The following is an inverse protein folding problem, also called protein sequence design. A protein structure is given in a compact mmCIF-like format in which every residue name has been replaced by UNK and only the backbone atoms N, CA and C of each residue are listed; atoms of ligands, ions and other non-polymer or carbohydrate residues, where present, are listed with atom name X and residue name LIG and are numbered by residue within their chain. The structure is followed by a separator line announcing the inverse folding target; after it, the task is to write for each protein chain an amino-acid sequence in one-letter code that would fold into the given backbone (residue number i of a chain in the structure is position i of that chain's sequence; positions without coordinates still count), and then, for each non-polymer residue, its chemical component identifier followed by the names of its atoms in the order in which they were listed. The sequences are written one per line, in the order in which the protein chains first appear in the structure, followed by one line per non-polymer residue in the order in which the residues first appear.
data_IF_130464866029
#
_entry.id   IF_130464866029
#
_cell.length_a   1.000
_cell.length_b   1.000
_cell.length_c   1.000
_cell.angle_alpha   90.00
_cell.angle_beta   90.00
_cell.angle_gamma   90.00
#
_symmetry.space_group_name_H-M   'P 1'
#
loop_
_entity.id
_entity.type
_entity.pdbx_description
1 polymer ?
#
# COMPACT_ATOMS: atom_id res chain seq x y z
N UNK A 1 -30.38 -3.31 12.58
CA UNK A 1 -31.04 -3.46 11.21
C UNK A 1 -30.07 -2.48 10.54
N UNK A 2 -30.18 -3.12 9.31
CA UNK A 2 -28.98 -3.47 8.19
C UNK A 2 -28.20 -4.15 8.35
N UNK A 3 -28.32 -5.84 7.57
CA UNK A 3 -28.06 -6.63 7.56
C UNK A 3 -28.73 -7.03 6.09
N UNK A 4 -29.12 -6.36 5.06
CA UNK A 4 -29.73 -7.60 3.70
C UNK A 4 -29.53 -5.79 2.84
N UNK A 5 -28.64 -6.52 1.67
CA UNK A 5 -28.69 -6.07 0.34
C UNK A 5 -27.86 -6.43 -0.23
N UNK A 6 -26.96 -7.64 -0.17
CA UNK A 6 -26.39 -7.91 -1.49
C UNK A 6 -26.24 -10.00 -1.03
N UNK A 7 -27.89 -9.93 -1.83
CA UNK A 7 -27.74 -11.55 -2.08
C UNK A 7 -27.71 -11.50 -4.04
N UNK A 8 -26.73 -11.78 -3.73
CA UNK A 8 -26.10 -11.89 -5.58
C UNK A 8 -25.16 -11.28 -6.34
N UNK A 9 -24.19 -10.89 -5.50
CA UNK A 9 -23.23 -10.64 -5.81
C UNK A 9 -21.76 -11.54 -5.14
N UNK A 10 -21.12 -12.14 -6.04
CA UNK A 10 -19.99 -12.49 -5.04
C UNK A 10 -18.81 -11.76 -4.93
N UNK A 11 -18.38 -10.85 -4.04
CA UNK A 11 -17.10 -10.25 -3.93
C UNK A 11 -16.55 -11.05 -3.47
N UNK A 12 -15.39 -11.19 -4.80
CA UNK A 12 -14.03 -12.16 -4.81
C UNK A 12 -13.22 -10.73 -4.44
N UNK A 13 -12.31 -10.84 -3.00
CA UNK A 13 -11.59 -10.54 -2.65
C UNK A 13 -10.01 -11.08 -3.34
N UNK A 14 -9.22 -10.29 -3.80
CA UNK A 14 -8.12 -10.46 -4.39
C UNK A 14 -6.85 -9.36 -3.53
N UNK A 15 -5.22 -10.31 -3.40
CA UNK A 15 -4.33 -9.30 -2.81
C UNK A 15 -3.51 -9.58 -3.78
N UNK A 16 -2.93 -8.25 -4.08
CA UNK A 16 -2.12 -7.87 -5.35
C UNK A 16 -0.55 -7.45 -5.15
N UNK A 17 0.48 -7.87 -5.25
CA UNK A 17 1.57 -7.14 -4.79
C UNK A 17 2.57 -6.78 -5.68
N UNK A 18 3.33 -6.17 -5.65
CA UNK A 18 4.24 -5.31 -6.10
C UNK A 18 5.34 -4.98 -5.19
N UNK A 19 6.56 -5.47 -5.88
CA UNK A 19 8.09 -4.91 -5.21
C UNK A 19 8.86 -3.93 -6.34
N UNK A 20 9.45 -2.71 -5.39
CA UNK A 20 10.41 -2.02 -6.29
C UNK A 20 11.31 -1.98 -4.98
N UNK A 21 12.73 -2.07 -6.05
CA UNK A 21 14.20 -2.45 -5.34
C UNK A 21 14.61 -1.25 -6.21
N UNK A 22 16.79 -1.28 -5.14
CA UNK A 22 17.31 -0.58 -5.58
C UNK A 22 17.14 0.74 -5.36
N UNK A 23 15.90 0.94 -4.28
CA UNK A 23 15.79 2.89 -4.15
C UNK A 23 16.78 3.34 -3.87
N UNK A 24 17.13 4.27 -4.68
CA UNK A 24 18.73 5.14 -4.04
C UNK A 24 18.87 6.35 -3.40
N UNK A 25 16.77 6.93 -4.11
CA UNK A 25 16.59 8.53 -3.74
C UNK A 25 15.38 8.49 -4.04
N UNK A 26 15.05 10.19 -3.48
CA UNK A 26 13.09 10.15 -3.59
C UNK A 26 12.44 10.05 -4.54
N UNK A 27 11.66 8.96 -4.82
CA UNK A 27 11.28 8.36 -5.75
C UNK A 27 9.18 8.36 -5.70
N UNK A 28 8.70 8.53 -6.24
CA UNK A 28 7.38 8.25 -6.63
C UNK A 28 7.07 6.77 -7.53
N UNK A 29 6.07 6.10 -6.53
CA UNK A 29 6.39 4.94 -7.64
C UNK A 29 4.33 5.00 -7.91
N UNK A 30 3.82 4.64 -9.40
CA UNK A 30 2.71 4.26 -9.33
C UNK A 30 2.71 2.61 -9.67
N UNK A 31 1.47 2.42 -8.54
CA UNK A 31 0.32 1.14 -9.27
C UNK A 31 -0.51 0.77 -9.28
N UNK A 32 -0.69 0.29 -10.69
CA UNK A 32 -2.00 0.41 -11.17
C UNK A 32 -2.81 -0.51 -10.58
N UNK A 33 -4.27 -0.20 -9.96
CA UNK A 33 -4.83 -0.82 -9.43
C UNK A 33 -5.73 -1.32 -10.54
N UNK A 34 -5.98 -3.24 -10.01
CA UNK A 34 -6.82 -3.83 -10.64
C UNK A 34 -7.70 -4.28 -9.77
N UNK A 35 -7.79 -4.00 -8.46
CA UNK A 35 -8.68 -4.47 -7.51
C UNK A 35 -9.10 -3.06 -6.95
N UNK A 36 -10.18 -2.73 -6.29
CA UNK A 36 -10.82 -1.99 -5.50
C UNK A 36 -9.91 -1.60 -3.94
N UNK A 37 -9.19 -0.69 -3.28
CA UNK A 37 -8.06 -1.49 -2.26
C UNK A 37 -9.00 -0.87 -1.39
N UNK A 38 -9.37 -1.85 -0.55
CA UNK A 38 -9.45 -1.95 0.77
C UNK A 38 -8.56 -1.51 1.96
N UNK A 39 -7.04 -2.07 1.84
CA UNK A 39 -6.04 -1.97 3.00
C UNK A 39 -4.91 -2.20 1.91
N UNK A 40 -4.31 -0.75 2.18
CA UNK A 40 -2.60 -0.77 1.74
C UNK A 40 -1.48 -1.29 2.50
N UNK A 41 -0.36 -2.14 2.21
CA UNK A 41 0.41 -2.48 3.27
C UNK A 41 1.67 -2.23 2.69
N UNK A 42 2.46 -1.42 3.40
CA UNK A 42 4.00 -0.87 3.11
C UNK A 42 4.82 -1.66 3.52
N UNK A 43 5.47 -2.65 3.29
CA UNK A 43 6.60 -3.08 4.08
C UNK A 43 8.11 -1.91 3.14
N UNK A 44 9.09 -1.46 3.73
CA UNK A 44 9.79 -0.90 3.40
C UNK A 44 11.00 -0.93 4.34
N UNK A 45 11.79 -1.43 3.79
CA UNK A 45 13.48 -2.01 4.52
C UNK A 45 14.59 -1.55 3.53
N UNK A 46 15.74 -1.45 4.01
CA UNK A 46 17.06 -1.31 4.19
C UNK A 46 17.96 -1.34 4.86
N UNK A 47 19.21 -2.34 4.35
CA UNK A 47 19.52 -3.44 5.43
C UNK A 47 19.03 -4.49 5.92
N UNK A 48 19.30 -4.49 7.14
CA UNK A 48 18.94 -5.45 8.32
C UNK A 48 17.89 -4.66 8.91
N UNK A 49 17.05 -3.41 8.42
CA UNK A 49 16.06 -2.80 8.79
C UNK A 49 14.52 -2.82 8.17
N UNK A 50 13.68 -2.53 8.86
CA UNK A 50 12.17 -2.52 8.13
C UNK A 50 10.94 -1.56 9.16
N UNK A 51 10.55 -1.14 8.47
CA UNK A 51 8.52 -0.74 8.81
C UNK A 51 7.88 -0.85 7.82
N UNK A 52 7.10 -1.25 8.87
CA UNK A 52 5.43 -1.27 8.27
C UNK A 52 4.65 -0.84 8.47
N UNK A 53 4.11 0.02 7.28
CA UNK A 53 2.68 0.89 7.14
C UNK A 53 1.85 0.37 6.81
N UNK A 54 0.68 0.25 7.62
CA UNK A 54 -1.15 -0.11 6.83
C UNK A 54 -1.53 1.34 6.97
N UNK A 55 -2.40 0.97 6.16
CA UNK A 55 -3.50 1.76 5.68
C UNK A 55 -4.54 0.80 5.20
N UNK A 56 -5.62 1.73 5.83
CA UNK A 56 -7.15 0.93 5.78
C UNK A 56 -8.17 2.15 5.48
N UNK A 57 -9.17 1.42 4.58
CA UNK A 57 -10.52 2.16 4.85
C UNK A 57 -11.82 1.56 5.25
N UNK A 58 -12.78 2.15 5.62
CA UNK A 58 -14.29 1.19 6.25
C UNK A 58 -15.13 1.33 5.15
N UNK A 59 -14.83 1.75 4.35
CA UNK A 59 -16.10 2.09 3.14
C UNK A 59 -15.58 2.10 2.06
N UNK A 60 -15.80 1.81 1.02
CA UNK A 60 -14.92 1.70 -0.40
C UNK A 60 -15.03 2.82 -0.93
N UNK A 61 -15.95 4.04 -0.54
CA UNK A 61 -15.44 5.25 -0.71
C UNK A 61 -15.43 6.42 0.46
N UNK A 62 -14.41 5.46 1.44
CA UNK A 62 -13.77 6.36 1.89
C UNK A 62 -12.49 6.30 2.19
N UNK A 63 -12.02 7.54 3.13
CA UNK A 63 -10.44 8.22 3.17
C UNK A 63 -9.85 6.77 3.84
N UNK A 64 -8.22 6.84 3.05
CA UNK A 64 -7.80 5.95 3.70
C UNK A 64 -6.94 6.56 5.13
N UNK A 65 -7.11 6.09 6.42
CA UNK A 65 -6.56 5.96 7.49
C UNK A 65 -4.92 5.39 7.70
N UNK A 66 -3.90 5.86 8.30
CA UNK A 66 -2.76 4.84 8.69
C UNK A 66 -3.20 4.89 9.91
N UNK A 67 -3.11 3.28 10.35
CA UNK A 67 -3.51 2.52 11.58
C UNK A 67 -2.39 1.91 12.17
N UNK A 68 -1.63 1.50 11.36
CA UNK A 68 -0.05 0.96 11.95
C UNK A 68 0.47 1.05 11.18
N UNK A 69 2.39 1.52 12.10
CA UNK A 69 3.80 1.75 11.73
C UNK A 69 4.50 1.31 12.81
N UNK A 70 4.97 -0.02 12.22
CA UNK A 70 5.81 -1.12 12.88
C UNK A 70 6.85 -0.91 12.37
N UNK A 71 8.01 -1.32 13.33
CA UNK A 71 9.56 -1.61 13.39
C UNK A 71 10.04 0.23 13.23
N UNK A 72 11.64 0.13 12.68
CA UNK A 72 12.54 0.88 12.32
C UNK A 72 13.27 0.82 11.22
N UNK A 73 13.20 1.52 10.36
CA UNK A 73 14.12 1.45 9.21
C UNK A 73 14.56 2.93 8.60
N UNK A 74 15.70 3.49 8.21
CA UNK A 74 16.17 4.62 8.30
C UNK A 74 15.52 5.01 6.53
N UNK A 75 14.79 4.21 5.79
CA UNK A 75 13.97 5.14 4.75
C UNK A 75 12.61 5.08 5.12
N UNK A 76 11.99 5.37 4.67
CA UNK A 76 10.24 6.05 4.89
C UNK A 76 9.47 5.90 3.84
N UNK A 77 8.29 4.96 3.67
CA UNK A 77 7.47 4.89 2.38
C UNK A 77 5.79 5.18 3.07
N UNK A 78 5.47 6.07 1.93
CA UNK A 78 3.96 6.34 2.46
C UNK A 78 3.11 5.96 1.39
N UNK A 79 1.64 5.85 1.57
CA UNK A 79 0.89 6.12 0.29
C UNK A 79 0.44 7.72 0.32
N UNK A 80 0.72 7.97 -0.87
CA UNK A 80 0.41 9.83 -1.36
C UNK A 80 -0.83 9.97 -1.81
N UNK A 81 -1.77 9.26 -2.33
CA UNK A 81 -2.80 9.46 -3.46
C UNK A 81 -3.31 8.22 -3.78
N UNK A 82 -4.75 7.83 -3.64
CA UNK A 82 -5.37 6.83 -4.75
C UNK A 82 -6.21 7.78 -5.50
N UNK A 83 -5.71 7.67 -6.77
CA UNK A 83 -6.09 7.87 -8.01
C UNK A 83 -7.28 6.66 -9.03
N UNK A 84 -8.44 7.01 -9.46
CA UNK A 84 -9.27 6.02 -10.22
C UNK A 84 -8.51 4.73 -10.75
N UNK A 85 -7.62 5.34 -11.06
CA UNK A 85 -6.88 3.50 -11.67
C UNK A 85 -5.41 3.33 -11.10
N UNK A 86 -5.25 4.02 -9.84
CA UNK A 86 -3.53 4.25 -10.00
C UNK A 86 -3.45 4.23 -8.40
N UNK A 87 -2.75 3.80 -7.70
CA UNK A 87 -2.40 3.78 -5.93
C UNK A 87 -1.19 4.80 -6.37
N UNK A 88 -0.51 5.99 -5.58
CA UNK A 88 0.38 7.15 -5.63
C UNK A 88 1.16 6.68 -4.42
N UNK A 89 2.72 6.08 -4.51
CA UNK A 89 3.39 5.35 -3.60
C UNK A 89 4.42 6.86 -3.21
N UNK A 90 5.06 6.71 -2.20
CA UNK A 90 6.70 7.63 -1.99
C UNK A 90 7.61 6.86 -1.07
N UNK A 91 9.01 7.01 -1.63
CA UNK A 91 9.79 6.39 -1.29
C UNK A 91 10.80 7.33 -0.80
N UNK A 92 11.46 7.45 0.32
CA UNK A 92 12.25 8.76 0.57
C UNK A 92 13.45 8.04 1.92
N UNK A 93 14.86 8.50 1.71
CA UNK A 93 15.31 8.24 2.51
C UNK A 93 16.78 6.89 2.35
N UNK A 94 16.56 6.56 1.28
CA UNK A 94 17.13 5.30 0.13
C UNK A 94 18.57 6.08 -0.41
N UNK A 95 19.79 5.64 -0.51
CA UNK A 95 21.12 5.74 -1.13
C UNK A 95 21.55 4.79 -1.66
N UNK A 96 23.13 5.15 -2.22
CA UNK A 96 23.57 3.92 -3.09
C UNK A 96 23.96 2.99 -1.80
N UNK A 97 24.80 3.31 -0.75
CA UNK A 97 25.39 2.51 0.30
C UNK A 97 24.46 1.81 0.48
N UNK A 98 22.91 2.35 0.87
CA UNK A 98 21.82 1.38 1.61
C UNK A 98 20.77 1.59 0.86
N UNK A 99 20.60 1.25 -0.38
CA UNK A 99 19.81 0.96 -1.25
C UNK A 99 18.31 0.56 -0.68
N UNK A 100 16.96 1.12 -0.57
CA UNK A 100 15.74 0.70 0.02
C UNK A 100 15.17 -0.16 -0.93
N UNK A 101 14.15 -1.12 -0.40
CA UNK A 101 13.13 -2.03 -1.10
C UNK A 101 11.54 -1.62 -0.55
N UNK A 102 10.89 -1.41 -1.24
CA UNK A 102 9.58 -1.30 -0.67
C UNK A 102 8.73 -2.17 -1.71
N UNK A 103 7.83 -3.02 -0.68
CA UNK A 103 7.04 -3.98 -0.96
C UNK A 103 5.32 -3.42 -0.66
N UNK A 104 4.70 -3.02 -1.68
CA UNK A 104 3.15 -2.58 -1.67
C UNK A 104 2.47 -4.10 -1.08
N UNK A 105 1.78 -4.33 -0.57
CA UNK A 105 0.38 -5.37 -1.02
C UNK A 105 -0.87 -4.37 -0.85
N UNK A 106 -1.69 -4.34 -1.98
CA UNK A 106 -2.57 -3.90 -1.80
C UNK A 106 -3.53 -5.31 -1.93
N UNK A 107 -4.92 -5.42 -0.47
CA UNK A 107 -6.19 -6.12 -0.30
C UNK A 107 -6.99 -5.34 -0.78
N UNK A 108 -7.91 -5.97 -1.88
CA UNK A 108 -9.35 -5.42 -2.45
C UNK A 108 -9.97 -6.61 -3.28
N UNK A 109 -11.05 -5.23 -3.62
CA UNK A 109 -12.39 -6.29 -4.12
C UNK A 109 -12.16 -6.27 -5.43
N UNK A 110 -12.47 -7.00 -6.33
CA UNK A 110 -11.60 -7.80 -7.47
C UNK A 110 -13.20 -6.64 -8.19
N UNK A 111 -12.61 -5.65 -9.39
CA UNK A 111 -13.40 -4.57 -9.96
C UNK A 111 -13.95 -5.31 -11.83
#
# INVERSE_FOLDING_TARGET
MIFNWIYGTELEMEAVTKTYSDITEYSIFHLPLTVSPLAVILRTSAGDDAELCTYYRADQNGDFTLRVSQGSCPVSSRMYAELEETLMLTCSGGTAALPATLECITLGVKR
#
